data_IF_615188977662
#
_entry.id   IF_615188977662
#
_cell.length_a   1.000
_cell.length_b   1.000
_cell.length_c   1.000
_cell.angle_alpha   90.00
_cell.angle_beta   90.00
_cell.angle_gamma   90.00
#
_symmetry.space_group_name_H-M   'P 1'
#
loop_
_entity.id
_entity.type
_entity.pdbx_description
1 polymer ?
#
# COMPACT_ATOMS: atom_id res chain seq x y z
N UNK A 1 -8.18 33.20 1.75
CA UNK A 1 -6.84 32.73 1.05
C UNK A 1 -7.13 31.17 1.03
N UNK A 2 -7.68 30.75 -0.61
CA UNK A 2 -8.10 29.01 -0.88
C UNK A 2 -7.00 28.23 -0.59
N UNK A 3 -6.74 27.51 -0.05
CA UNK A 3 -6.14 26.86 0.28
C UNK A 3 -5.71 26.08 -1.25
N UNK A 4 -4.53 25.67 -2.04
CA UNK A 4 -4.63 25.19 -2.73
C UNK A 4 -4.99 23.75 -3.24
N UNK A 5 -5.60 23.21 -4.34
CA UNK A 5 -6.12 22.09 -4.29
C UNK A 5 -5.22 20.81 -3.53
N UNK A 6 -3.99 20.85 -4.02
CA UNK A 6 -2.89 19.96 -3.02
C UNK A 6 -2.61 20.23 -1.42
N UNK A 7 -3.32 21.25 -1.19
CA UNK A 7 -2.78 21.29 0.40
C UNK A 7 -4.15 20.60 1.25
N UNK A 8 -4.76 20.12 0.53
CA UNK A 8 -6.21 18.95 1.05
C UNK A 8 -5.50 18.16 1.00
N UNK A 9 -4.47 17.13 1.03
CA UNK A 9 -3.92 16.26 0.91
C UNK A 9 -3.19 15.94 2.36
N UNK A 10 -2.53 17.19 3.05
CA UNK A 10 -1.94 17.09 3.97
C UNK A 10 -2.70 16.97 5.52
N UNK A 11 -4.23 16.85 5.17
CA UNK A 11 -5.61 16.38 6.05
C UNK A 11 -5.21 14.74 6.19
N UNK A 12 -4.46 14.41 5.49
CA UNK A 12 -4.23 12.65 5.67
C UNK A 12 -2.99 12.74 5.39
N UNK A 13 -1.83 13.02 5.18
CA UNK A 13 -0.32 12.98 5.18
C UNK A 13 0.12 14.16 5.78
N UNK A 14 1.03 13.71 6.73
CA UNK A 14 2.21 14.15 6.94
C UNK A 14 3.78 13.77 6.58
N UNK A 15 4.47 14.20 5.41
CA UNK A 15 5.22 13.51 5.05
C UNK A 15 6.96 13.97 5.51
N UNK A 16 7.76 13.25 5.32
CA UNK A 16 8.95 13.36 6.35
C UNK A 16 9.64 12.33 7.10
N UNK A 17 10.79 12.26 7.20
CA UNK A 17 11.36 11.14 7.95
C UNK A 17 10.86 11.03 9.37
N UNK A 18 10.57 12.30 10.02
CA UNK A 18 10.41 12.12 11.52
C UNK A 18 9.23 11.50 11.79
N UNK A 19 8.47 11.94 10.56
CA UNK A 19 6.66 11.21 10.42
C UNK A 19 6.77 10.08 10.55
N UNK A 20 7.68 9.66 9.23
CA UNK A 20 7.64 8.03 8.95
C UNK A 20 8.18 7.65 9.69
N UNK A 21 8.98 7.46 10.86
CA UNK A 21 9.70 6.84 12.19
C UNK A 21 8.37 6.90 13.41
N UNK A 22 7.72 7.80 13.36
CA UNK A 22 6.45 7.93 14.18
C UNK A 22 5.35 7.08 13.64
N UNK A 23 5.38 6.89 12.48
CA UNK A 23 3.88 5.93 11.72
C UNK A 23 4.48 4.42 11.82
N UNK A 24 6.32 4.31 11.72
CA UNK A 24 6.57 2.82 11.49
C UNK A 24 6.41 2.31 13.40
N UNK A 25 6.98 3.28 14.21
CA UNK A 25 6.61 2.74 15.85
C UNK A 25 5.54 2.59 16.07
N UNK A 26 4.50 3.80 15.62
CA UNK A 26 2.82 2.78 16.08
C UNK A 26 2.40 2.18 15.12
N UNK A 27 2.74 1.61 14.12
CA UNK A 27 2.30 0.45 13.55
C UNK A 27 2.82 -1.01 14.29
N UNK A 28 3.96 -0.75 14.40
CA UNK A 28 4.75 -1.42 15.00
C UNK A 28 4.14 -1.87 16.36
N UNK A 29 3.70 -0.69 17.69
CA UNK A 29 3.47 -1.49 18.83
C UNK A 29 1.54 -1.44 19.02
N UNK A 30 0.80 -1.19 17.28
CA UNK A 30 -0.30 -1.00 17.92
C UNK A 30 -0.75 -2.50 16.15
N UNK A 31 -1.30 -1.86 15.25
CA UNK A 31 -2.06 -2.98 14.29
C UNK A 31 -1.40 -4.32 13.32
N UNK A 32 -0.04 -3.78 14.15
CA UNK A 32 1.32 -4.72 13.61
C UNK A 32 0.68 -6.55 13.88
N UNK A 33 0.19 -6.35 15.48
CA UNK A 33 -0.40 -7.54 16.06
C UNK A 33 -1.15 -8.50 15.70
N UNK A 34 -3.01 -7.59 15.20
CA UNK A 34 -3.55 -8.53 14.44
C UNK A 34 -3.38 -8.09 12.90
N UNK A 35 -2.70 -7.89 11.89
CA UNK A 35 -1.93 -7.37 10.52
C UNK A 35 -2.95 -8.61 9.87
N UNK A 36 -2.64 -10.16 10.34
CA UNK A 36 -3.13 -11.17 9.71
C UNK A 36 -4.44 -11.32 9.46
N UNK A 37 -5.43 -10.86 10.63
CA UNK A 37 -6.98 -10.68 10.55
C UNK A 37 -7.68 -9.59 9.72
N UNK A 38 -6.68 -8.44 9.95
CA UNK A 38 -7.24 -7.52 9.33
C UNK A 38 -6.93 -6.76 8.13
N UNK A 39 -5.92 -7.40 7.38
CA UNK A 39 -4.97 -6.98 6.24
C UNK A 39 -6.10 -6.98 5.07
N UNK A 40 -7.17 -7.47 4.94
CA UNK A 40 -8.19 -7.68 4.28
C UNK A 40 -9.65 -6.06 4.42
N UNK A 41 -9.56 -5.88 5.61
CA UNK A 41 -10.38 -4.56 6.17
C UNK A 41 -10.17 -3.32 5.37
N UNK A 42 -11.00 -2.78 4.86
CA UNK A 42 -11.18 -1.97 3.89
C UNK A 42 -11.41 -0.66 4.88
N UNK A 43 -12.09 -0.53 5.51
CA UNK A 43 -12.74 0.38 6.43
C UNK A 43 -12.29 0.71 7.65
N UNK A 44 -10.82 -0.19 8.27
CA UNK A 44 -10.24 0.30 8.96
C UNK A 44 -8.55 0.55 9.05
N UNK A 45 -8.14 1.57 9.90
CA UNK A 45 -6.41 1.81 9.45
C UNK A 45 -5.80 1.03 10.10
N UNK A 46 -6.05 -0.17 9.72
CA UNK A 46 -5.64 -1.63 10.24
C UNK A 46 -3.73 -1.89 9.53
N UNK A 47 -3.09 -1.23 8.19
CA UNK A 47 -2.22 -1.39 7.68
C UNK A 47 -1.09 -0.25 7.93
N UNK A 48 -0.19 -0.24 7.46
CA UNK A 48 1.08 0.19 7.86
C UNK A 48 1.15 1.99 7.55
N UNK A 49 0.53 2.53 6.44
CA UNK A 49 0.45 3.88 5.68
C UNK A 49 1.61 4.25 5.06
N UNK A 50 3.02 3.33 5.20
CA UNK A 50 4.19 3.72 5.14
C UNK A 50 4.63 3.16 3.82
N UNK A 51 3.78 3.00 2.93
CA UNK A 51 4.25 2.87 1.30
C UNK A 51 4.39 4.33 0.97
N UNK A 52 4.24 5.58 1.09
CA UNK A 52 4.79 6.72 0.58
C UNK A 52 6.07 7.27 0.92
N UNK A 53 6.33 7.01 2.42
CA UNK A 53 7.44 6.86 3.21
C UNK A 53 8.63 6.35 2.64
N UNK A 54 8.10 4.80 2.38
CA UNK A 54 9.33 4.21 1.55
C UNK A 54 9.68 3.74 0.24
N UNK A 55 8.94 4.57 -0.52
CA UNK A 55 9.08 5.26 -2.03
C UNK A 55 10.06 6.34 -2.03
N UNK A 56 9.70 7.41 -1.20
CA UNK A 56 10.81 8.18 -1.52
C UNK A 56 12.07 8.02 0.01
N UNK A 57 12.19 7.13 0.39
CA UNK A 57 12.87 7.01 1.02
C UNK A 57 13.46 7.51 2.89
N UNK A 58 12.32 8.14 3.03
CA UNK A 58 12.10 8.64 4.42
C UNK A 58 12.64 7.64 5.44
N UNK A 59 12.06 6.18 5.04
CA UNK A 59 12.14 5.39 6.16
C UNK A 59 13.58 4.19 5.62
N UNK A 60 13.85 3.74 6.19
CA UNK A 60 14.83 2.86 5.60
C UNK A 60 13.97 1.33 5.94
N UNK A 61 14.26 0.46 4.59
CA UNK A 61 13.60 -0.64 4.96
C UNK A 61 14.23 -1.60 5.40
N UNK A 62 15.80 -1.77 5.52
CA UNK A 62 16.21 -2.35 6.59
C UNK A 62 15.95 -2.22 7.70
N UNK A 63 15.50 -1.05 8.50
CA UNK A 63 14.96 -0.71 10.08
C UNK A 63 13.71 -1.10 10.02
N UNK A 64 12.92 -1.28 9.22
CA UNK A 64 11.52 -1.73 9.09
C UNK A 64 11.54 -3.03 8.83
N UNK A 65 12.49 -3.57 8.80
CA UNK A 65 12.59 -5.67 9.03
C UNK A 65 13.25 -5.95 10.15
N UNK A 66 14.14 -4.87 10.58
CA UNK A 66 14.97 -5.04 11.97
C UNK A 66 14.23 -4.90 12.83
N UNK A 67 12.91 -4.24 13.21
CA UNK A 67 12.62 -3.57 14.11
C UNK A 67 11.14 -5.08 13.88
N UNK A 68 10.81 -5.30 12.91
CA UNK A 68 10.08 -6.23 13.11
C UNK A 68 10.70 -7.84 12.88
N UNK A 69 11.50 -8.26 12.88
CA UNK A 69 11.94 -9.01 13.40
C UNK A 69 12.24 -9.32 15.11
N UNK A 70 12.60 -7.95 15.46
CA UNK A 70 12.97 -7.70 16.74
C UNK A 70 11.50 -8.39 17.39
N UNK A 71 10.50 -8.16 17.08
CA UNK A 71 8.93 -8.10 17.75
C UNK A 71 9.20 -9.56 17.54
N UNK A 72 8.85 -10.52 15.87
CA UNK A 72 8.93 -11.76 16.24
C UNK A 72 9.39 -12.29 16.84
N UNK A 73 11.04 -12.40 17.56
CA UNK A 73 11.56 -13.03 18.41
C UNK A 73 10.97 -13.13 20.01
N UNK A 74 10.87 -11.63 20.23
CA UNK A 74 9.59 -11.41 21.25
C UNK A 74 8.30 -11.90 21.35
N UNK A 75 7.20 -12.29 20.06
CA UNK A 75 6.31 -12.93 20.24
C UNK A 75 6.74 -14.25 20.04
N UNK A 76 7.24 -15.15 19.83
CA UNK A 76 7.53 -16.24 19.78
C UNK A 76 8.08 -16.85 20.98
N UNK A 77 8.91 -16.01 22.10
CA UNK A 77 8.66 -16.37 23.66
C UNK A 77 7.67 -16.27 24.41
N UNK A 78 7.17 -15.64 23.97
CA UNK A 78 5.41 -15.49 24.19
C UNK A 78 4.45 -16.39 23.82
N UNK A 79 5.33 -16.98 23.18
CA UNK A 79 4.30 -17.95 22.50
C UNK A 79 2.53 -17.08 21.45
N UNK A 80 2.96 -16.12 21.26
CA UNK A 80 1.53 -15.36 20.45
C UNK A 80 2.06 -16.01 18.92
N UNK A 81 1.06 -16.98 18.70
CA UNK A 81 1.20 -17.58 17.24
C UNK A 81 0.60 -16.41 16.24
N UNK A 82 -0.16 -15.47 17.07
CA UNK A 82 -1.12 -14.64 15.82
C UNK A 82 -0.39 -13.48 15.48
N UNK A 83 0.67 -13.01 16.11
CA UNK A 83 1.96 -12.33 16.03
C UNK A 83 2.74 -12.51 15.33
N UNK A 84 2.96 -14.04 15.44
CA UNK A 84 4.64 -14.47 14.54
C UNK A 84 3.85 -14.62 13.17
N UNK A 85 2.47 -14.86 13.12
CA UNK A 85 1.65 -14.99 11.65
C UNK A 85 1.61 -13.52 10.68
N UNK A 86 1.13 -12.49 11.87
CA UNK A 86 0.57 -11.39 11.08
C UNK A 86 2.53 -10.72 10.36
N UNK A 87 3.60 -10.79 11.63
CA UNK A 87 5.24 -10.34 11.22
C UNK A 87 4.66 -10.84 9.85
N UNK A 88 5.15 -12.32 9.37
CA UNK A 88 5.28 -13.26 7.91
C UNK A 88 4.53 -12.52 7.20
N UNK A 89 3.27 -12.58 7.56
CA UNK A 89 2.59 -11.71 6.26
C UNK A 89 2.81 -10.25 6.03
N UNK A 90 3.55 -9.39 7.40
CA UNK A 90 3.61 -7.98 6.99
C UNK A 90 5.41 -8.13 6.29
N UNK A 91 6.27 -8.87 6.49
CA UNK A 91 7.58 -8.88 6.11
C UNK A 91 7.06 -9.58 4.45
N UNK A 92 5.98 -10.58 3.92
CA UNK A 92 5.60 -10.93 2.78
C UNK A 92 5.29 -9.41 1.62
N UNK A 93 4.33 -8.77 2.76
CA UNK A 93 4.18 -7.75 1.57
C UNK A 93 5.47 -6.82 1.62
N UNK A 94 6.70 -6.36 2.74
CA UNK A 94 7.71 -5.83 2.15
C UNK A 94 8.78 -6.57 1.08
N UNK A 95 8.95 -8.07 1.04
CA UNK A 95 9.04 -9.04 0.29
C UNK A 95 8.75 -8.26 -1.65
N UNK A 96 7.42 -7.87 -1.46
CA UNK A 96 6.67 -7.66 -2.77
C UNK A 96 7.34 -6.15 -2.98
N UNK A 97 7.88 -5.79 -2.42
CA UNK A 97 8.19 -4.23 -2.51
C UNK A 97 10.13 -4.80 -3.11
N UNK A 98 10.09 -5.74 -2.60
CA UNK A 98 11.74 -5.60 -2.95
C UNK A 98 12.00 -6.70 -4.21
N UNK A 99 10.74 -7.26 -4.26
CA UNK A 99 10.77 -8.73 -5.85
C UNK A 99 9.87 -7.71 -6.56
N UNK A 100 9.46 -6.48 -6.52
CA UNK A 100 8.86 -5.46 -7.71
C UNK A 100 10.85 -4.69 -8.18
N UNK A 101 11.13 -4.36 -7.24
CA UNK A 101 12.53 -3.50 -7.99
C UNK A 101 13.51 -4.47 -8.72
N UNK A 102 13.84 -5.88 -7.72
CA UNK A 102 14.30 -7.19 -8.64
C UNK A 102 13.91 -7.38 -10.25
N UNK A 103 12.27 -7.35 -10.44
CA UNK A 103 11.81 -7.72 -11.32
C UNK A 103 11.91 -6.68 -12.46
N UNK A 104 11.88 -5.20 -12.33
CA UNK A 104 12.24 -4.53 -12.76
C UNK A 104 13.74 -4.17 -13.47
N UNK A 105 14.46 -4.17 -12.74
CA UNK A 105 16.02 -4.40 -12.88
C UNK A 105 16.28 -5.89 -13.82
N UNK A 106 15.71 -7.06 -13.11
CA UNK A 106 15.62 -7.74 -14.41
C UNK A 106 15.19 -7.77 -16.12
N UNK A 107 13.98 -6.82 -16.12
CA UNK A 107 12.80 -6.58 -17.28
C UNK A 107 12.50 -5.25 -17.23
N UNK A 108 13.83 -4.37 -17.67
CA UNK A 108 13.65 -3.02 -17.56
C UNK A 108 12.51 -2.55 -17.95
N UNK A 109 11.84 -2.95 -19.16
CA UNK A 109 10.62 -2.57 -19.83
C UNK A 109 9.38 -3.00 -19.64
N UNK A 110 9.46 -3.65 -18.44
CA UNK A 110 8.46 -4.01 -17.14
C UNK A 110 7.49 -2.95 -17.33
N UNK A 111 7.66 -1.93 -17.22
CA UNK A 111 6.87 -0.94 -17.04
C UNK A 111 5.74 -0.09 -18.10
N UNK A 112 6.52 -0.41 -19.37
CA UNK A 112 5.08 -0.30 -20.61
C UNK A 112 4.84 -1.64 -21.43
N UNK A 113 5.90 -2.89 -21.09
CA UNK A 113 5.51 -3.74 -22.18
C UNK A 113 5.29 -4.94 -20.88
N UNK A 114 4.06 -6.02 -21.30
CA UNK A 114 3.74 -6.42 -20.17
C UNK A 114 4.89 -7.83 -20.44
N UNK A 115 4.81 -8.55 -19.08
CA UNK A 115 6.14 -10.15 -19.21
C UNK A 115 5.63 -11.31 -19.87
N UNK A 116 4.63 -11.09 -19.84
CA UNK A 116 3.28 -12.58 -20.62
C UNK A 116 2.81 -11.70 -22.11
N UNK A 117 2.89 -12.49 -23.08
CA UNK A 117 2.65 -12.04 -24.31
C UNK A 117 0.96 -12.18 -24.83
N UNK A 118 0.31 -13.18 -23.49
CA UNK A 118 -1.05 -13.72 -23.94
C UNK A 118 -2.17 -12.53 -24.32
N UNK A 119 -1.82 -11.65 -24.10
CA UNK A 119 -2.65 -10.56 -23.76
C UNK A 119 -2.59 -9.50 -24.94
N UNK A 120 -1.38 -9.54 -25.97
CA UNK A 120 -1.06 -8.66 -26.78
C UNK A 120 -2.21 -7.81 -27.65
N UNK A 121 -2.82 -9.27 -28.32
CA UNK A 121 -4.06 -8.71 -29.06
C UNK A 121 -5.03 -8.77 -28.53
N UNK A 122 -5.46 -8.53 -27.36
CA UNK A 122 -6.40 -8.57 -26.77
C UNK A 122 -7.17 -7.02 -27.24
N UNK A 123 -8.44 -7.51 -27.94
CA UNK A 123 -9.21 -5.82 -28.43
C UNK A 123 -9.85 -5.51 -27.30
N UNK A 124 -9.02 -4.31 -26.96
CA UNK A 124 -9.41 -3.39 -25.78
C UNK A 124 -10.18 -2.17 -26.31
N UNK A 125 -11.27 -2.10 -25.55
CA UNK A 125 -12.18 -0.72 -26.20
C UNK A 125 -11.95 0.38 -25.44
N UNK A 126 -11.54 1.27 -26.77
CA UNK A 126 -10.60 2.71 -26.81
C UNK A 126 -12.19 3.54 -26.24
N UNK A 127 -12.47 3.75 -25.32
CA UNK A 127 -14.03 4.45 -24.97
C UNK A 127 -13.37 5.56 -24.01
N UNK A 128 -13.65 7.16 -24.24
CA UNK A 128 -12.84 7.87 -23.19
C UNK A 128 -14.17 8.06 -22.50
N UNK A 129 -15.46 7.73 -22.56
CA UNK A 129 -16.60 8.06 -21.76
C UNK A 129 -16.63 7.16 -20.46
N UNK A 130 -15.82 5.87 -21.02
CA UNK A 130 -15.78 4.63 -20.05
C UNK A 130 -14.95 5.25 -18.74
N UNK A 131 -14.01 5.85 -19.51
CA UNK A 131 -12.71 6.35 -18.79
C UNK A 131 -12.71 7.18 -17.70
N UNK A 132 -13.62 8.02 -18.45
CA UNK A 132 -13.73 9.51 -17.68
C UNK A 132 -15.15 8.83 -16.59
N UNK A 133 -16.02 8.00 -16.60
CA UNK A 133 -16.87 7.66 -15.63
C UNK A 133 -16.19 6.67 -14.27
N UNK A 134 -14.88 6.04 -14.94
CA UNK A 134 -13.91 5.25 -13.72
C UNK A 134 -13.20 6.40 -13.28
N UNK A 135 -12.31 7.07 -13.87
CA UNK A 135 -11.94 8.12 -13.20
C UNK A 135 -12.50 8.92 -12.16
N UNK A 136 -13.90 9.07 -12.37
CA UNK A 136 -15.08 10.11 -11.30
C UNK A 136 -15.42 9.07 -10.13
N UNK A 137 -15.59 7.61 -10.18
CA UNK A 137 -16.16 6.79 -9.51
C UNK A 137 -17.95 7.24 -9.70
N UNK A 138 -18.10 7.23 -11.08
CA UNK A 138 -19.26 6.55 -11.39
C UNK A 138 -19.80 5.50 -12.72
N UNK A 139 -19.05 4.53 -12.36
CA UNK A 139 -19.63 3.16 -12.97
C UNK A 139 -20.82 2.56 -12.32
N UNK A 140 -21.36 3.14 -11.27
CA UNK A 140 -22.95 2.50 -10.60
C UNK A 140 -22.32 1.33 -9.82
N UNK A 141 -20.68 0.81 -9.67
CA UNK A 141 -20.49 -0.06 -9.07
C UNK A 141 -20.24 0.29 -7.50
N UNK A 142 -20.49 0.09 -6.75
CA UNK A 142 -20.56 1.23 -5.55
C UNK A 142 -18.68 1.34 -4.57
N UNK A 143 -18.27 -0.31 -4.66
CA UNK A 143 -16.94 -0.18 -4.10
C UNK A 143 -16.02 0.11 -4.95
N UNK A 144 -16.08 0.19 -6.35
CA UNK A 144 -15.15 0.71 -7.00
C UNK A 144 -15.26 2.36 -7.15
N UNK A 145 -16.70 2.75 -7.07
CA UNK A 145 -16.52 4.09 -7.08
C UNK A 145 -16.47 4.57 -5.14
N UNK A 146 -16.66 4.34 -4.40
CA UNK A 146 -15.53 4.47 -2.84
C UNK A 146 -14.33 4.52 -3.22
N UNK A 147 -13.34 3.51 -3.99
CA UNK A 147 -12.28 3.56 -4.38
C UNK A 147 -11.97 5.02 -4.95
N UNK A 148 -12.46 5.19 -6.17
CA UNK A 148 -12.27 6.37 -6.76
C UNK A 148 -12.33 7.51 -6.29
N UNK A 149 -12.98 7.87 -5.70
CA UNK A 149 -13.36 8.76 -5.04
C UNK A 149 -12.33 9.20 -3.44
N UNK A 150 -11.73 7.69 -2.82
CA UNK A 150 -10.63 8.02 -2.13
C UNK A 150 -9.58 8.24 -2.35
N UNK A 151 -9.12 7.79 -3.75
CA UNK A 151 -8.31 7.76 -4.51
C UNK A 151 -7.68 9.41 -4.55
N UNK A 152 -8.87 10.17 -5.36
CA UNK A 152 -9.18 11.61 -5.70
C UNK A 152 -8.60 12.08 -4.35
N UNK A 153 -9.43 11.91 -3.40
CA UNK A 153 -9.28 12.94 -2.19
C UNK A 153 -8.30 12.67 -1.03
N UNK A 154 -7.38 11.57 -1.54
CA UNK A 154 -6.61 11.01 -0.41
C UNK A 154 -5.21 10.80 -0.88
N UNK A 155 -5.00 10.65 -2.44
CA UNK A 155 -4.13 10.59 -3.08
C UNK A 155 -3.57 8.79 -2.63
N UNK A 156 -4.45 8.17 -1.84
CA UNK A 156 -4.10 6.48 -1.71
C UNK A 156 -5.49 5.98 -1.34
N UNK A 157 -5.17 4.59 -1.81
CA UNK A 157 -6.02 3.33 -1.97
C UNK A 157 -5.45 2.40 -1.01
N UNK A 158 -6.87 1.61 -0.13
CA UNK A 158 -5.74 0.27 0.18
C UNK A 158 -5.46 -0.77 -0.92
N UNK A 159 -4.48 -1.59 -0.37
CA UNK A 159 -4.15 -2.80 -1.15
C UNK A 159 -5.34 -3.43 -1.87
N UNK A 160 -6.25 -3.93 -1.47
CA UNK A 160 -7.44 -4.75 -1.49
C UNK A 160 -8.23 -3.86 -2.72
N UNK A 161 -8.50 -2.46 -2.20
CA UNK A 161 -9.04 -2.20 -3.29
C UNK A 161 -8.45 -1.67 -4.64
N UNK A 162 -7.58 -2.00 -4.91
CA UNK A 162 -6.78 -1.51 -5.84
C UNK A 162 -6.70 -2.65 -6.96
N UNK A 163 -7.02 -4.16 -6.51
CA UNK A 163 -7.44 -5.55 -6.84
C UNK A 163 -8.95 -5.52 -7.48
#
# INVERSE_FOLDING_TARGET
SEKGSNALLARAWSPGWSNADKALTTFINGPLIEYSKNRRKADSATTSFLSPHLHFGEVSVRKVFHLVRIKQVLWANEGNKAGEESVNLFLKSIGLREYSRYLSFNHPYSHERPLLGHLKFFPWVVDEGYFKAWRQGRTGYPLVDAGMRELWATGWLHDRIRV
#
